data_IF_831467827509
#
_entry.id   IF_831467827509
#
_cell.length_a   1.000
_cell.length_b   1.000
_cell.length_c   1.000
_cell.angle_alpha   90.00
_cell.angle_beta   90.00
_cell.angle_gamma   90.00
#
_symmetry.space_group_name_H-M   'P 1'
#
loop_
_entity.id
_entity.type
_entity.pdbx_description
1 polymer ?
#
# COMPACT_ATOMS: atom_id res chain seq x y z
N UNK A 1 10.26 -37.83 50.59
CA UNK A 1 11.19 -38.88 49.48
C UNK A 1 11.42 -38.49 48.78
N UNK A 2 12.59 -38.08 47.76
CA UNK A 2 12.98 -37.95 46.60
C UNK A 2 13.49 -38.98 46.51
N UNK A 3 12.94 -40.02 45.35
CA UNK A 3 14.56 -40.57 44.37
C UNK A 3 13.76 -40.76 43.24
N UNK A 4 14.24 -40.15 42.15
CA UNK A 4 14.04 -40.67 40.34
C UNK A 4 14.56 -41.74 40.57
N UNK A 5 13.75 -42.49 38.95
CA UNK A 5 14.23 -43.31 38.28
C UNK A 5 14.03 -43.56 37.50
N UNK A 6 14.95 -43.29 35.96
CA UNK A 6 14.70 -43.22 34.67
C UNK A 6 14.59 -44.42 33.50
N UNK A 7 13.95 -44.60 32.59
CA UNK A 7 13.54 -45.31 31.47
C UNK A 7 13.03 -45.93 30.95
N UNK A 8 12.47 -45.86 29.93
CA UNK A 8 11.93 -46.72 28.81
C UNK A 8 11.60 -48.08 28.39
N UNK A 9 10.44 -47.30 27.34
CA UNK A 9 9.49 -48.80 26.11
C UNK A 9 10.05 -48.04 24.68
N UNK A 10 11.09 -48.06 24.23
CA UNK A 10 11.20 -48.16 22.84
C UNK A 10 10.04 -49.02 22.03
N UNK A 11 9.68 -48.10 20.86
CA UNK A 11 9.25 -48.71 19.58
C UNK A 11 9.86 -48.61 18.36
N UNK A 12 10.31 -49.54 17.93
CA UNK A 12 11.09 -50.04 16.60
C UNK A 12 10.28 -49.20 15.30
N UNK A 13 10.82 -48.66 14.67
CA UNK A 13 10.47 -48.04 13.32
C UNK A 13 11.00 -48.81 12.28
N UNK A 14 10.27 -49.62 11.59
CA UNK A 14 10.58 -50.41 10.39
C UNK A 14 10.14 -50.31 8.93
N UNK A 15 10.22 -49.69 8.02
CA UNK A 15 9.40 -49.95 6.58
C UNK A 15 8.58 -49.36 5.82
N UNK A 16 8.73 -48.17 5.29
CA UNK A 16 8.25 -48.15 3.78
C UNK A 16 7.09 -48.24 3.43
N UNK A 17 6.12 -47.33 3.00
CA UNK A 17 5.50 -47.32 2.35
C UNK A 17 5.09 -46.08 1.87
N UNK A 18 5.96 -45.47 0.36
CA UNK A 18 5.82 -44.03 -0.37
C UNK A 18 4.98 -44.34 -0.97
N UNK A 19 3.59 -43.67 -1.04
CA UNK A 19 2.02 -43.93 -2.33
C UNK A 19 2.33 -42.08 -2.95
N UNK A 20 3.26 -42.72 -4.62
CA UNK A 20 3.27 -41.65 -5.22
C UNK A 20 1.93 -41.41 -6.20
N UNK A 21 1.43 -39.93 -5.47
CA UNK A 21 0.46 -39.30 -6.04
C UNK A 21 0.84 -38.71 -7.20
N UNK A 22 1.01 -38.58 -8.58
CA UNK A 22 1.78 -37.22 -9.05
C UNK A 22 0.38 -36.47 -9.44
N UNK A 23 0.99 -35.25 -9.22
CA UNK A 23 0.50 -34.06 -9.55
C UNK A 23 1.56 -33.26 -9.99
N UNK A 24 1.62 -32.36 -10.97
CA UNK A 24 2.90 -31.78 -11.31
C UNK A 24 2.78 -30.22 -10.71
N UNK A 25 3.92 -30.00 -9.68
CA UNK A 25 3.26 -28.97 -8.52
C UNK A 25 4.63 -28.26 -8.99
N UNK A 26 5.49 -27.76 -9.93
CA UNK A 26 7.50 -27.49 -10.22
C UNK A 26 7.63 -26.22 -10.16
N UNK A 27 6.87 -25.35 -10.12
CA UNK A 27 7.11 -23.86 -9.90
C UNK A 27 7.60 -23.71 -8.60
N UNK A 28 6.83 -23.19 -7.61
CA UNK A 28 6.87 -22.21 -6.53
C UNK A 28 7.69 -23.15 -5.38
N UNK A 29 7.77 -24.83 -5.22
CA UNK A 29 8.21 -25.60 -4.21
C UNK A 29 9.52 -25.84 -4.69
N UNK A 30 9.94 -25.53 -5.41
CA UNK A 30 11.63 -25.71 -5.61
C UNK A 30 12.61 -24.71 -5.01
N UNK A 31 12.20 -23.22 -5.30
CA UNK A 31 13.10 -21.96 -4.56
C UNK A 31 13.23 -22.30 -2.75
N UNK A 32 12.18 -23.25 -2.05
CA UNK A 32 12.45 -23.31 -0.59
C UNK A 32 12.36 -24.57 -0.54
N UNK A 33 12.54 -25.88 -1.15
CA UNK A 33 13.79 -27.00 -0.48
C UNK A 33 15.09 -26.73 -0.23
N UNK A 34 15.68 -25.97 -0.52
CA UNK A 34 16.74 -25.43 -0.43
C UNK A 34 17.31 -24.63 0.80
N UNK A 35 16.46 -23.80 1.17
CA UNK A 35 17.08 -22.93 2.37
C UNK A 35 16.62 -23.57 3.91
N UNK A 36 16.04 -25.01 3.91
CA UNK A 36 15.89 -25.86 5.36
C UNK A 36 16.94 -27.01 5.57
N UNK A 37 17.79 -27.45 4.35
CA UNK A 37 18.80 -28.80 4.66
C UNK A 37 20.07 -28.30 4.60
N UNK A 38 20.81 -29.17 5.64
CA UNK A 38 22.47 -28.34 5.81
C UNK A 38 22.91 -29.77 5.15
N UNK A 39 23.57 -29.05 3.83
CA UNK A 39 24.95 -29.88 2.69
C UNK A 39 24.34 -29.73 1.38
N UNK A 40 23.69 -28.91 0.79
CA UNK A 40 23.18 -27.97 -0.18
C UNK A 40 23.68 -26.62 0.03
N UNK A 41 24.67 -26.82 -1.66
CA UNK A 41 25.15 -25.32 -2.05
C UNK A 41 24.08 -24.74 -2.68
N UNK A 42 23.72 -23.31 -2.35
CA UNK A 42 23.34 -22.73 -3.25
C UNK A 42 23.62 -22.34 -4.10
N UNK A 43 22.73 -21.49 -5.14
CA UNK A 43 23.46 -21.41 -7.08
C UNK A 43 23.48 -19.56 -6.05
N UNK A 44 24.89 -18.44 -6.73
CA UNK A 44 24.53 -17.49 -6.37
C UNK A 44 23.15 -16.44 -6.92
N UNK A 45 22.78 -17.07 -7.61
CA UNK A 45 21.20 -15.90 -8.06
C UNK A 45 19.97 -16.54 -6.32
N UNK A 46 20.07 -17.85 -5.94
CA UNK A 46 19.34 -17.76 -4.83
C UNK A 46 20.02 -17.26 -3.37
N UNK A 47 21.52 -17.44 -3.59
CA UNK A 47 21.69 -16.57 -2.28
C UNK A 47 21.64 -15.09 -2.34
N UNK A 48 21.76 -14.50 -3.45
CA UNK A 48 21.48 -13.03 -3.96
C UNK A 48 19.95 -13.08 -3.39
N UNK A 49 19.11 -13.54 -3.86
CA UNK A 49 17.29 -13.85 -3.03
C UNK A 49 17.52 -13.89 -1.85
N UNK A 50 18.14 -14.29 -1.19
CA UNK A 50 18.02 -14.70 0.27
C UNK A 50 18.27 -13.55 0.66
N UNK A 51 19.58 -12.80 0.28
CA UNK A 51 20.50 -11.85 0.87
C UNK A 51 19.23 -10.46 0.73
N UNK A 52 18.61 -10.84 -0.57
CA UNK A 52 17.75 -9.64 -0.65
C UNK A 52 16.46 -9.23 0.31
N UNK A 53 15.76 -10.82 -0.11
CA UNK A 53 14.59 -11.46 1.00
C UNK A 53 14.68 -10.85 2.65
N UNK A 54 15.88 -11.14 3.16
CA UNK A 54 16.95 -10.85 4.26
C UNK A 54 16.70 -9.58 4.40
N UNK A 55 17.13 -8.45 3.64
CA UNK A 55 17.05 -7.12 3.82
C UNK A 55 15.71 -6.74 3.81
N UNK A 56 15.04 -6.95 2.91
CA UNK A 56 13.32 -6.24 3.26
C UNK A 56 13.02 -6.59 4.57
N UNK A 57 13.26 -7.64 5.11
CA UNK A 57 12.50 -7.93 6.08
C UNK A 57 13.42 -7.28 7.29
N UNK A 58 14.40 -6.88 7.44
CA UNK A 58 14.92 -5.92 8.24
C UNK A 58 14.69 -4.33 8.33
N UNK A 59 14.38 -4.00 6.95
CA UNK A 59 14.08 -2.34 7.07
C UNK A 59 12.75 -2.34 6.89
N UNK A 60 11.53 -3.81 7.19
CA UNK A 60 10.15 -3.89 7.43
C UNK A 60 9.94 -3.70 9.12
N UNK A 61 11.19 -4.29 9.29
CA UNK A 61 11.30 -4.21 10.95
C UNK A 61 11.64 -2.85 11.44
N UNK A 62 13.00 -2.09 11.49
CA UNK A 62 13.96 -1.51 11.47
C UNK A 62 13.30 -0.10 10.95
N UNK A 63 12.91 0.50 9.62
CA UNK A 63 12.35 1.63 9.38
C UNK A 63 11.32 1.65 8.59
N UNK A 64 10.45 0.55 8.23
CA UNK A 64 8.79 0.30 8.57
C UNK A 64 8.52 0.57 10.27
N UNK A 65 8.44 -0.46 10.33
CA UNK A 65 7.53 -0.09 11.93
C UNK A 65 8.27 0.28 13.19
N UNK A 66 9.78 0.68 12.77
CA UNK A 66 10.93 1.00 14.27
C UNK A 66 10.21 0.06 15.10
N UNK A 67 9.78 -1.03 15.26
CA UNK A 67 9.87 -1.69 16.27
C UNK A 67 10.33 -1.41 17.76
N UNK A 68 9.50 -1.27 18.89
CA UNK A 68 9.93 -1.10 19.80
C UNK A 68 10.39 -2.26 21.00
N UNK A 69 11.33 -2.56 21.85
CA UNK A 69 11.29 -3.76 22.76
C UNK A 69 9.92 -3.48 23.81
N UNK A 70 9.39 -4.91 24.08
CA UNK A 70 8.10 -5.13 24.46
C UNK A 70 7.00 -5.17 23.30
N UNK A 71 7.13 -4.43 22.39
CA UNK A 71 6.10 -4.30 21.73
C UNK A 71 5.61 -5.90 20.51
N UNK A 72 4.49 -5.53 20.72
CA UNK A 72 3.59 -6.96 20.24
C UNK A 72 3.53 -6.49 18.63
N UNK A 73 3.32 -7.38 17.56
CA UNK A 73 3.51 -7.80 16.26
C UNK A 73 2.22 -8.32 15.74
N UNK A 74 1.29 -7.71 14.58
CA UNK A 74 0.40 -8.04 14.15
C UNK A 74 0.51 -8.04 12.66
N UNK A 75 0.97 -9.32 12.31
CA UNK A 75 1.25 -9.73 10.65
C UNK A 75 -0.04 -10.31 9.95
N UNK A 76 -0.62 -9.40 8.73
CA UNK A 76 -1.72 -9.99 7.95
C UNK A 76 -0.58 -10.04 7.00
N UNK A 77 -0.79 -11.65 6.21
CA UNK A 77 -0.04 -11.85 5.10
C UNK A 77 -1.00 -12.72 4.12
N UNK A 78 -1.02 -12.87 2.73
CA UNK A 78 -0.72 -14.26 1.78
C UNK A 78 -0.39 -15.06 2.61
N UNK A 79 -0.83 -16.23 2.35
CA UNK A 79 0.37 -17.23 2.54
C UNK A 79 1.91 -17.53 1.79
N UNK A 80 1.65 -17.67 0.83
CA UNK A 80 2.70 -17.31 -0.29
C UNK A 80 3.97 -16.48 0.54
N UNK A 81 3.59 -15.82 1.05
CA UNK A 81 4.63 -14.48 1.64
C UNK A 81 5.26 -15.19 3.17
N UNK A 82 4.49 -16.14 3.25
CA UNK A 82 5.55 -17.23 4.62
C UNK A 82 7.08 -16.98 4.60
N UNK A 83 7.89 -16.68 3.60
CA UNK A 83 8.94 -16.84 3.53
C UNK A 83 9.21 -15.66 4.22
N UNK A 84 8.77 -14.22 3.74
CA UNK A 84 8.94 -12.66 4.63
C UNK A 84 8.39 -12.77 5.61
N UNK A 85 7.36 -13.28 5.99
CA UNK A 85 6.90 -13.20 7.66
C UNK A 85 8.02 -14.01 8.56
N UNK A 86 8.79 -14.74 8.16
CA UNK A 86 9.69 -15.62 8.70
C UNK A 86 10.52 -14.85 8.77
N UNK A 87 11.57 -14.13 7.98
CA UNK A 87 12.79 -12.97 7.98
C UNK A 87 12.21 -11.94 8.96
N UNK A 88 10.57 -11.12 8.71
CA UNK A 88 10.25 -9.98 9.92
C UNK A 88 10.08 -10.81 11.12
N UNK A 89 9.73 -11.39 11.41
CA UNK A 89 9.72 -12.22 12.57
C UNK A 89 11.13 -13.01 13.53
N UNK A 90 12.12 -12.62 12.45
CA UNK A 90 13.68 -12.82 12.61
C UNK A 90 13.80 -11.59 14.05
N UNK A 91 13.40 -10.27 12.89
CA UNK A 91 14.15 -9.07 12.97
C UNK A 91 13.25 -8.47 14.27
N UNK A 92 11.86 -9.05 14.26
CA UNK A 92 10.88 -8.44 15.06
C UNK A 92 11.34 -8.77 16.63
N UNK A 93 11.63 -10.68 16.99
CA UNK A 93 12.47 -10.70 17.89
C UNK A 93 13.78 -10.32 18.27
N UNK A 94 14.77 -9.63 17.41
CA UNK A 94 16.00 -9.21 17.94
C UNK A 94 16.12 -8.37 18.58
N UNK A 95 14.93 -7.20 17.82
CA UNK A 95 14.50 -5.71 18.63
C UNK A 95 13.72 -5.81 19.92
N UNK A 96 13.53 -7.04 20.12
CA UNK A 96 12.64 -7.60 21.62
C UNK A 96 11.45 -7.69 21.64
N UNK A 97 10.49 -7.92 20.71
CA UNK A 97 9.12 -7.66 20.54
C UNK A 97 8.58 -8.99 21.38
N UNK A 98 7.58 -8.67 22.47
CA UNK A 98 7.00 -9.51 23.23
C UNK A 98 6.20 -11.21 22.40
N UNK A 99 5.34 -10.49 21.12
CA UNK A 99 5.18 -11.12 20.79
C UNK A 99 4.75 -11.37 19.33
N UNK A 100 4.78 -11.90 18.07
CA UNK A 100 4.54 -12.01 16.56
C UNK A 100 3.30 -12.69 16.16
N UNK A 101 2.51 -12.31 16.03
CA UNK A 101 1.14 -12.97 15.40
C UNK A 101 0.99 -13.03 13.60
N UNK A 102 1.20 -13.71 13.05
CA UNK A 102 0.95 -13.96 11.75
C UNK A 102 -0.35 -14.47 11.71
N UNK A 103 -1.11 -13.34 10.20
CA UNK A 103 -2.40 -13.75 10.28
C UNK A 103 -2.63 -14.15 8.62
N UNK A 104 -2.77 -15.48 7.97
CA UNK A 104 -2.95 -15.93 6.61
C UNK A 104 -3.92 -15.61 6.12
N UNK A 105 -3.96 -14.99 4.66
CA UNK A 105 -5.07 -15.33 3.99
C UNK A 105 -4.51 -16.33 2.84
N UNK A 106 -5.37 -17.06 2.39
CA UNK A 106 -5.40 -18.09 0.74
C UNK A 106 -6.57 -17.93 0.04
N UNK A 107 -6.36 -17.33 -1.10
CA UNK A 107 -7.39 -17.00 -2.18
C UNK A 107 -7.74 -18.23 -2.33
N UNK A 108 -7.31 -19.94 -2.20
CA UNK A 108 -8.34 -20.49 -2.22
C UNK A 108 -9.58 -20.78 -1.53
N UNK A 109 -9.32 -20.75 -0.29
CA UNK A 109 -10.69 -20.68 0.99
C UNK A 109 -11.33 -19.17 0.90
N UNK A 110 -10.40 -18.22 0.30
CA UNK A 110 -11.38 -16.95 -0.07
C UNK A 110 -12.24 -17.16 -1.52
N UNK A 111 -11.89 -17.71 -2.41
CA UNK A 111 -12.78 -18.03 -3.90
C UNK A 111 -13.57 -18.80 -3.39
N UNK A 112 -13.14 -20.24 -2.20
CA UNK A 112 -14.64 -21.16 -1.67
C UNK A 112 -15.38 -20.89 -1.01
N UNK A 113 -15.15 -19.64 -0.48
CA UNK A 113 -16.60 -18.78 0.53
C UNK A 113 -17.51 -18.24 -0.62
N UNK A 114 -16.76 -17.60 -1.69
CA UNK A 114 -17.97 -17.09 -2.68
C UNK A 114 -18.73 -18.37 -3.92
N UNK A 115 -17.83 -19.03 -4.43
CA UNK A 115 -18.34 -20.26 -5.27
C UNK A 115 -19.19 -21.52 -4.36
N UNK A 116 -19.01 -21.60 -2.86
CA UNK A 116 -19.97 -22.28 -2.40
C UNK A 116 -20.61 -21.87 -1.18
N UNK A 117 -20.48 -20.64 -0.28
CA UNK A 117 -21.29 -20.11 0.12
C UNK A 117 -22.50 -20.13 0.16
N UNK A 118 -23.60 -19.80 0.69
CA UNK A 118 -25.48 -19.50 1.30
C UNK A 118 -25.48 -18.26 1.30
N UNK A 119 -26.08 -17.45 0.52
CA UNK A 119 -26.65 -16.35 0.38
C UNK A 119 -26.12 -15.30 1.76
N UNK A 120 -27.09 -15.99 2.73
CA UNK A 120 -26.07 -15.28 4.77
C UNK A 120 -25.11 -14.93 4.75
N UNK A 121 -24.02 -15.78 4.48
CA UNK A 121 -22.63 -16.03 4.47
C UNK A 121 -22.27 -14.31 4.33
N UNK A 122 -22.76 -13.82 3.25
CA UNK A 122 -22.16 -12.59 2.31
C UNK A 122 -22.29 -11.54 3.29
N UNK A 123 -23.00 -11.43 4.27
CA UNK A 123 -23.48 -10.66 5.29
C UNK A 123 -22.98 -10.60 6.61
N UNK A 124 -22.09 -11.55 6.73
CA UNK A 124 -21.13 -12.23 8.08
C UNK A 124 -19.94 -11.84 8.39
N UNK A 125 -19.48 -11.18 9.26
CA UNK A 125 -18.16 -10.95 9.31
C UNK A 125 -17.90 -11.49 10.49
N UNK A 126 -16.61 -12.11 10.97
CA UNK A 126 -16.55 -12.96 12.60
C UNK A 126 -16.13 -11.86 13.69
N UNK A 127 -16.82 -11.59 13.98
CA UNK A 127 -17.03 -9.99 14.75
C UNK A 127 -15.95 -10.44 16.07
N UNK A 128 -16.09 -11.26 16.69
CA UNK A 128 -14.91 -11.69 17.54
C UNK A 128 -13.32 -11.31 17.47
N UNK A 129 -13.02 -11.77 16.13
CA UNK A 129 -12.23 -11.51 15.43
C UNK A 129 -11.33 -10.23 15.13
N UNK A 130 -12.70 -9.58 14.53
CA UNK A 130 -11.95 -8.16 14.39
C UNK A 130 -12.23 -7.52 16.10
N UNK A 131 -12.87 -7.62 16.61
CA UNK A 131 -12.66 -7.14 18.25
C UNK A 131 -11.26 -7.42 18.71
N UNK A 132 -10.88 -8.46 18.81
CA UNK A 132 -9.60 -8.92 19.38
C UNK A 132 -8.27 -8.49 18.53
N UNK A 133 -8.05 -8.08 17.28
CA UNK A 133 -7.37 -7.52 16.35
C UNK A 133 -7.40 -5.43 17.17
N UNK A 134 -8.40 -5.13 17.18
CA UNK A 134 -9.28 -3.91 17.56
C UNK A 134 -8.71 -3.38 18.95
N UNK A 135 -8.68 -4.73 19.82
CA UNK A 135 -8.15 -4.65 21.44
C UNK A 135 -6.63 -4.60 21.35
N UNK A 136 -5.73 -5.47 20.27
CA UNK A 136 -4.27 -5.85 20.20
C UNK A 136 -3.67 -4.22 19.93
N UNK A 137 -4.36 -3.97 19.02
CA UNK A 137 -4.04 -2.30 18.73
C UNK A 137 -4.26 -1.03 19.61
N UNK A 138 -5.06 -1.20 20.59
CA UNK A 138 -5.80 -0.37 21.59
C UNK A 138 -4.57 -0.44 22.77
N UNK A 139 -3.62 -1.75 22.51
CA UNK A 139 -2.61 -2.06 23.14
C UNK A 139 -1.59 -1.48 22.86
N UNK A 140 -1.70 -1.32 21.81
CA UNK A 140 -0.01 -0.50 21.52
C UNK A 140 0.60 -1.88 19.99
N UNK A 141 0.26 -2.73 19.94
CA UNK A 141 0.41 -3.98 19.21
C UNK A 141 0.81 -2.93 17.69
N UNK A 142 1.66 -3.62 16.77
CA UNK A 142 2.89 -2.71 15.71
C UNK A 142 1.31 -3.88 14.65
N UNK A 143 1.61 -3.16 13.69
CA UNK A 143 0.65 -3.81 12.41
C UNK A 143 1.60 -4.00 11.40
N UNK A 144 1.89 -5.08 10.53
CA UNK A 144 2.44 -4.89 9.19
C UNK A 144 1.14 -6.26 8.21
N UNK A 145 1.89 -5.23 7.32
CA UNK A 145 0.39 -6.13 6.22
C UNK A 145 1.22 -6.46 5.38
N UNK A 146 1.51 -7.45 4.64
CA UNK A 146 2.05 -7.65 3.32
C UNK A 146 1.08 -7.92 2.00
N UNK A 147 1.17 -7.13 0.85
CA UNK A 147 0.43 -6.95 -0.15
C UNK A 147 1.15 -8.05 -1.07
N UNK A 148 0.37 -8.54 -2.11
CA UNK A 148 0.73 -9.28 -3.13
C UNK A 148 -0.73 -10.27 -3.50
N UNK A 149 -1.66 -9.70 -3.31
CA UNK A 149 -2.87 -10.83 -3.51
C UNK A 149 -3.10 -10.76 -4.93
N UNK A 150 -4.08 -11.93 -5.32
CA UNK A 150 -4.61 -11.94 -6.81
C UNK A 150 -5.75 -10.67 -7.46
N UNK A 151 -5.14 -9.42 -8.04
CA UNK A 151 -6.43 -8.44 -8.34
C UNK A 151 -7.62 -9.10 -9.11
N UNK A 152 -7.44 -10.57 -9.84
CA UNK A 152 -8.58 -10.72 -10.43
C UNK A 152 -8.90 -12.38 -9.39
N UNK A 153 -8.92 -12.13 -8.41
CA UNK A 153 -9.06 -13.83 -7.38
C UNK A 153 -10.65 -13.83 -7.93
N UNK A 154 -11.64 -12.76 -7.70
CA UNK A 154 -13.15 -13.08 -7.44
C UNK A 154 -13.74 -12.53 -8.82
N UNK A 155 -13.11 -12.46 -10.19
CA UNK A 155 -13.54 -11.53 -11.31
C UNK A 155 -14.85 -12.16 -12.16
N UNK A 156 -15.01 -13.68 -11.72
CA UNK A 156 -16.09 -14.54 -11.80
C UNK A 156 -17.19 -14.57 -10.69
N UNK A 157 -16.86 -14.13 -10.09
CA UNK A 157 -17.94 -13.96 -9.18
C UNK A 157 -19.00 -12.98 -8.99
N UNK A 158 -20.16 -12.88 -8.55
CA UNK A 158 -21.33 -12.27 -8.63
C UNK A 158 -21.17 -10.93 -7.79
N UNK A 159 -21.09 -9.59 -8.15
CA UNK A 159 -20.64 -8.51 -7.87
C UNK A 159 -21.72 -8.27 -6.44
N UNK A 160 -22.63 -8.62 -6.28
CA UNK A 160 -23.49 -8.31 -5.10
C UNK A 160 -23.00 -9.53 -4.22
N UNK A 161 -22.51 -10.68 -4.10
CA UNK A 161 -21.70 -11.11 -2.97
C UNK A 161 -20.35 -10.98 -2.63
N UNK A 162 -19.89 -9.92 -3.79
CA UNK A 162 -18.77 -9.55 -3.13
C UNK A 162 -18.55 -7.88 -2.30
N UNK A 163 -20.02 -7.33 -2.96
CA UNK A 163 -20.07 -5.61 -1.92
C UNK A 163 -21.00 -6.22 -0.55
N UNK A 164 -21.30 -7.53 -0.50
CA UNK A 164 -22.09 -7.95 0.84
C UNK A 164 -21.25 -8.12 1.87
N UNK A 165 -20.00 -8.92 1.14
CA UNK A 165 -18.78 -9.15 1.92
C UNK A 165 -17.71 -8.22 2.97
N UNK A 166 -17.71 -7.36 1.28
CA UNK A 166 -17.12 -6.43 1.46
C UNK A 166 -17.39 -5.28 2.97
N UNK A 167 -19.04 -5.00 2.46
CA UNK A 167 -19.56 -4.42 3.44
C UNK A 167 -19.79 -5.06 4.94
N UNK A 168 -19.90 -6.53 5.22
CA UNK A 168 -20.00 -6.70 6.64
C UNK A 168 -18.57 -6.70 7.17
N UNK A 169 -17.35 -6.98 6.54
CA UNK A 169 -16.38 -7.04 6.22
C UNK A 169 -15.80 -5.37 7.65
N UNK A 170 -16.04 -4.51 6.21
CA UNK A 170 -15.73 -2.95 6.92
C UNK A 170 -16.58 -2.46 7.91
N UNK A 171 -17.20 -2.88 8.15
CA UNK A 171 -18.39 -2.63 9.31
C UNK A 171 -17.60 -3.92 10.67
N UNK A 172 -17.23 -4.90 10.58
CA UNK A 172 -16.80 -5.43 11.28
C UNK A 172 -15.70 -5.04 12.30
N UNK A 173 -14.60 -4.95 11.04
CA UNK A 173 -13.50 -3.99 11.28
C UNK A 173 -12.85 -2.84 11.48
N UNK A 174 -14.32 -1.99 11.36
CA UNK A 174 -14.26 -0.14 11.83
C UNK A 174 -13.22 -0.05 12.95
N UNK A 175 -13.55 -0.45 13.87
CA UNK A 175 -12.14 0.27 14.90
C UNK A 175 -11.22 -0.22 15.03
N UNK A 176 -10.56 -1.24 14.36
CA UNK A 176 -9.48 -1.79 14.14
C UNK A 176 -8.78 -0.94 12.96
N UNK A 177 -9.81 -0.58 12.08
CA UNK A 177 -9.11 0.47 10.71
C UNK A 177 -8.93 1.81 11.55
N UNK A 178 -10.16 2.79 12.50
CA UNK A 178 -9.71 3.80 13.13
C UNK A 178 -9.07 4.41 13.44
N UNK A 179 -8.08 3.07 14.20
CA UNK A 179 -6.20 3.31 14.75
C UNK A 179 -5.98 2.92 13.80
N UNK A 180 -5.92 2.69 12.76
CA UNK A 180 -4.80 2.34 11.82
C UNK A 180 -4.89 3.86 11.05
N UNK A 181 -5.86 4.08 10.83
CA UNK A 181 -6.10 5.38 9.86
C UNK A 181 -5.66 6.61 10.69
N UNK A 182 -5.70 6.85 11.94
CA UNK A 182 -5.93 7.69 13.03
C UNK A 182 -4.02 7.55 13.67
N UNK A 183 -3.26 6.95 12.60
CA UNK A 183 -2.12 6.60 14.07
C UNK A 183 -1.78 6.14 15.15
N UNK A 184 -2.88 5.92 15.61
CA UNK A 184 -2.80 5.23 17.74
C UNK A 184 -1.80 4.31 17.45
N UNK A 185 -0.98 3.09 16.10
CA UNK A 185 -0.13 2.77 16.59
C UNK A 185 0.80 2.48 15.32
N UNK A 186 2.10 2.30 14.97
CA UNK A 186 3.08 2.15 14.03
C UNK A 186 2.53 1.15 13.33
N UNK A 187 1.92 1.23 11.74
CA UNK A 187 2.34 0.63 11.15
C UNK A 187 2.39 0.64 9.67
N UNK A 188 3.06 -0.77 8.46
CA UNK A 188 3.64 -0.60 7.49
C UNK A 188 3.17 -1.78 6.57
N UNK A 189 3.17 -1.37 5.58
CA UNK A 189 2.77 -2.05 3.90
C UNK A 189 4.01 -2.44 3.49
N UNK A 190 4.54 -3.73 2.99
CA UNK A 190 4.86 -4.10 2.39
C UNK A 190 4.75 -5.37 1.24
N UNK A 191 5.37 -5.20 0.41
CA UNK A 191 5.06 -6.14 -0.73
C UNK A 191 5.52 -7.70 -0.88
N UNK A 192 5.28 -8.39 -1.52
CA UNK A 192 5.46 -9.91 -1.39
C UNK A 192 4.98 -10.30 -2.87
N UNK A 193 6.05 -10.99 -4.18
CA UNK A 193 5.52 -11.31 -5.13
C UNK A 193 5.27 -12.45 -5.45
N UNK A 194 3.73 -12.69 -5.50
CA UNK A 194 3.18 -13.65 -5.99
C UNK A 194 3.52 -14.07 -7.63
N UNK A 195 2.62 -15.62 -7.60
CA UNK A 195 3.01 -15.65 -9.24
C UNK A 195 1.70 -15.00 -9.63
N UNK A 196 0.42 -14.72 -9.17
CA UNK A 196 -0.38 -14.30 -9.91
C UNK A 196 -0.79 -12.80 -10.01
N UNK A 197 0.22 -12.37 -9.33
CA UNK A 197 0.34 -11.24 -9.20
C UNK A 197 1.06 -10.31 -10.74
N UNK A 198 2.43 -11.40 -10.65
CA UNK A 198 3.49 -11.65 -11.27
C UNK A 198 2.56 -11.79 -12.78
N UNK A 199 1.69 -12.70 -13.12
CA UNK A 199 1.28 -12.67 -14.30
C UNK A 199 0.41 -11.66 -14.66
N UNK A 200 -0.26 -11.22 -14.12
CA UNK A 200 -0.86 -9.89 -14.43
C UNK A 200 -0.10 -8.60 -14.70
N UNK A 201 1.12 -8.34 -13.89
CA UNK A 201 2.57 -7.40 -13.97
C UNK A 201 3.03 -7.54 -15.97
N UNK A 202 3.21 -8.66 -15.81
CA UNK A 202 4.25 -9.05 -16.78
C UNK A 202 3.66 -10.29 -17.26
N UNK A 203 1.93 -10.10 -18.80
CA UNK A 203 1.21 -10.91 -19.23
C UNK A 203 1.67 -12.11 -20.31
N UNK A 204 2.88 -11.18 -20.55
CA UNK A 204 3.20 -11.61 -21.99
C UNK A 204 4.52 -12.53 -22.05
N UNK A 205 5.23 -12.92 -20.46
CA UNK A 205 6.65 -14.03 -20.43
C UNK A 205 6.05 -15.14 -19.35
N UNK A 206 7.42 -15.96 -19.48
CA UNK A 206 7.16 -17.30 -18.63
C UNK A 206 6.67 -16.83 -16.92
N UNK A 207 6.15 -17.22 -15.96
CA UNK A 207 5.49 -17.42 -15.19
C UNK A 207 6.85 -16.82 -13.80
N UNK A 208 7.82 -17.78 -14.31
CA UNK A 208 9.21 -18.38 -13.32
C UNK A 208 9.64 -16.65 -13.54
N UNK A 209 9.84 -16.30 -14.94
CA UNK A 209 10.65 -14.87 -15.23
C UNK A 209 9.78 -13.73 -15.01
N UNK A 210 8.46 -13.57 -14.94
CA UNK A 210 7.34 -12.52 -14.06
C UNK A 210 7.80 -12.36 -12.54
N UNK A 211 8.07 -13.40 -12.28
CA UNK A 211 8.16 -13.67 -10.56
C UNK A 211 9.58 -13.13 -10.19
N UNK A 212 10.27 -13.47 -10.83
CA UNK A 212 11.50 -12.65 -10.77
C UNK A 212 11.74 -11.50 -11.31
N UNK A 213 10.73 -10.59 -11.89
CA UNK A 213 11.21 -9.26 -12.94
C UNK A 213 10.52 -8.56 -11.40
N UNK A 214 9.17 -9.01 -11.16
CA UNK A 214 8.47 -8.55 -10.02
C UNK A 214 9.35 -8.78 -8.84
N UNK A 215 10.04 -9.29 -8.45
CA UNK A 215 10.72 -9.37 -7.23
C UNK A 215 12.04 -8.26 -7.48
N UNK A 216 12.66 -8.62 -8.46
CA UNK A 216 13.76 -7.23 -8.97
C UNK A 216 13.22 -5.93 -8.68
N UNK A 217 11.91 -5.80 -9.26
CA UNK A 217 10.72 -4.59 -9.03
C UNK A 217 10.74 -4.35 -7.80
N UNK A 218 10.31 -5.08 -6.82
CA UNK A 218 9.97 -4.60 -5.60
C UNK A 218 11.41 -4.35 -4.30
N UNK A 219 12.42 -5.09 -5.17
CA UNK A 219 14.06 -4.81 -4.26
C UNK A 219 14.34 -3.27 -4.71
N UNK A 220 14.20 -3.30 -5.67
CA UNK A 220 14.68 -1.82 -6.29
C UNK A 220 13.97 -0.71 -5.48
N UNK A 221 12.28 -1.06 -5.85
CA UNK A 221 11.63 0.04 -4.84
C UNK A 221 11.62 0.70 -3.84
N UNK A 222 11.87 -1.06 -2.77
CA UNK A 222 12.13 -0.45 -1.36
C UNK A 222 13.77 0.04 -0.51
N UNK A 223 14.20 0.01 -1.87
CA UNK A 223 15.56 0.74 -1.51
C UNK A 223 16.72 -0.30 -0.55
N UNK A 224 16.68 -1.51 -0.72
CA UNK A 224 16.82 -2.25 -0.17
C UNK A 224 18.54 -2.86 -0.87
N UNK A 225 18.69 -2.42 -2.13
CA UNK A 225 19.83 -2.55 -2.97
C UNK A 225 21.18 -2.41 -2.28
N UNK A 226 21.06 -1.17 -1.99
CA UNK A 226 22.53 -0.95 -0.93
C UNK A 226 23.30 -1.35 0.29
N UNK A 227 24.13 -1.26 0.78
CA UNK A 227 25.00 -1.46 1.53
C UNK A 227 24.51 -1.31 2.86
N UNK A 228 23.93 -0.11 2.90
CA UNK A 228 23.12 0.07 4.46
C UNK A 228 21.85 0.57 4.13
N UNK A 229 20.86 -0.29 3.54
CA UNK A 229 19.27 0.33 3.61
C UNK A 229 18.73 1.31 4.80
N UNK A 230 19.36 0.48 6.18
CA UNK A 230 18.32 1.34 7.43
C UNK A 230 18.91 2.78 6.82
N UNK A 231 20.39 2.82 6.44
CA UNK A 231 20.65 4.63 6.73
C UNK A 231 20.10 4.92 5.12
N UNK A 232 20.29 4.27 4.16
CA UNK A 232 19.31 5.09 2.91
C UNK A 232 17.72 5.06 3.26
N UNK A 233 16.78 4.29 3.99
CA UNK A 233 15.76 4.96 4.11
C UNK A 233 15.61 6.08 5.24
N UNK A 234 16.68 6.47 5.84
CA UNK A 234 16.89 7.62 7.23
C UNK A 234 17.09 8.84 6.15
N UNK A 235 17.94 8.83 5.14
CA UNK A 235 18.07 9.76 4.72
C UNK A 235 17.45 10.38 3.35
N UNK A 236 16.09 9.10 3.06
CA UNK A 236 15.10 9.42 1.80
C UNK A 236 14.46 9.86 2.65
N UNK A 237 13.90 9.56 4.40
CA UNK A 237 12.69 10.09 5.01
C UNK A 237 12.87 11.29 5.19
N UNK A 238 14.73 12.11 5.47
CA UNK A 238 14.95 13.32 5.63
C UNK A 238 14.83 14.23 4.48
N UNK A 239 14.86 13.72 3.44
CA UNK A 239 15.14 14.32 1.99
C UNK A 239 12.99 14.83 1.82
N UNK A 240 12.45 13.61 2.16
CA UNK A 240 11.06 14.25 1.92
C UNK A 240 10.19 15.06 2.81
N UNK A 241 10.69 14.87 4.09
CA UNK A 241 10.27 15.92 5.31
C UNK A 241 10.82 17.11 5.07
N UNK A 242 11.76 17.21 4.20
CA UNK A 242 12.41 18.91 3.59
C UNK A 242 11.73 19.27 3.12
N UNK A 243 11.20 18.64 1.91
CA UNK A 243 10.22 19.22 1.37
C UNK A 243 8.95 19.35 1.30
N UNK A 244 8.09 18.63 2.42
CA UNK A 244 7.41 18.56 2.86
C UNK A 244 7.29 20.39 4.14
N UNK A 245 8.41 20.30 4.49
CA UNK A 245 8.22 21.12 5.84
C UNK A 245 8.66 22.46 4.83
N UNK A 246 9.16 22.35 3.85
CA UNK A 246 9.27 23.51 2.61
C UNK A 246 7.96 24.24 2.31
N UNK A 247 7.31 23.09 1.58
CA UNK A 247 5.88 23.29 1.55
C UNK A 247 4.83 23.88 2.35
N UNK A 248 5.12 23.29 3.46
CA UNK A 248 4.44 23.55 4.72
C UNK A 248 4.49 24.95 5.29
N UNK A 249 6.17 25.76 5.01
CA UNK A 249 6.39 27.17 5.14
C UNK A 249 5.41 27.92 4.23
N UNK A 250 5.65 27.25 3.24
CA UNK A 250 4.90 28.42 1.88
C UNK A 250 3.47 28.96 2.27
N UNK A 251 3.05 28.22 2.53
CA UNK A 251 1.66 27.98 2.59
C UNK A 251 1.02 28.71 1.04
N UNK A 252 1.30 27.75 0.11
CA UNK A 252 0.65 27.94 -1.85
C UNK A 252 -1.36 28.23 -0.87
N UNK A 253 -1.71 28.96 -1.77
CA UNK A 253 -3.11 28.57 -1.72
C UNK A 253 -3.46 27.49 -3.01
N UNK A 254 -2.42 27.61 -3.96
CA UNK A 254 -2.82 26.39 -5.02
C UNK A 254 -1.57 26.07 -5.47
N UNK A 255 -1.94 24.56 -6.32
CA UNK A 255 -0.61 24.59 -7.43
C UNK A 255 -1.19 24.24 -8.70
N UNK A 256 -0.22 24.68 -9.79
CA UNK A 256 -0.48 24.74 -11.17
C UNK A 256 0.13 23.84 -12.02
N UNK A 257 -0.44 23.11 -12.65
CA UNK A 257 0.08 21.50 -13.30
C UNK A 257 -0.19 22.11 -14.46
N UNK A 258 0.92 22.02 -15.40
CA UNK A 258 0.60 22.18 -17.12
C UNK A 258 1.71 21.41 -17.83
N UNK A 259 1.06 20.52 -19.00
CA UNK A 259 1.73 20.02 -19.67
C UNK A 259 0.97 18.77 -20.77
N UNK A 260 1.57 18.09 -21.17
CA UNK A 260 0.76 17.63 -22.41
C UNK A 260 -0.85 16.74 -21.76
N UNK A 261 -1.66 17.97 -22.53
CA UNK A 261 -2.80 17.08 -22.08
C UNK A 261 -3.97 17.80 -20.61
N UNK A 262 -2.58 18.75 -20.28
CA UNK A 262 -3.00 19.14 -18.83
C UNK A 262 -2.71 20.36 -18.65
N UNK A 263 -3.71 20.99 -18.09
CA UNK A 263 -3.70 22.52 -17.54
C UNK A 263 -4.90 22.78 -16.13
N UNK A 264 -4.25 22.90 -15.29
CA UNK A 264 -5.14 22.68 -14.18
C UNK A 264 -4.63 23.38 -12.75
N UNK A 265 -5.16 23.93 -11.89
CA UNK A 265 -5.50 24.61 -11.09
C UNK A 265 -5.73 23.83 -9.76
N UNK A 266 -5.47 23.56 -8.63
CA UNK A 266 -5.80 22.94 -7.47
C UNK A 266 -5.69 23.82 -6.59
N UNK A 267 -6.62 23.97 -5.80
CA UNK A 267 -6.76 24.80 -4.92
C UNK A 267 -6.31 24.28 -3.51
N UNK A 268 -5.30 24.41 -2.34
CA UNK A 268 -5.25 23.82 -1.04
C UNK A 268 -6.09 24.18 -0.49
N UNK A 269 -6.51 23.44 0.68
CA UNK A 269 -7.70 23.42 1.68
C UNK A 269 -6.86 24.65 2.73
N UNK A 270 -7.79 25.20 3.83
CA UNK A 270 -7.32 25.94 4.48
C UNK A 270 -6.37 25.60 5.52
N UNK A 271 -5.90 25.80 5.86
CA UNK A 271 -4.93 25.43 7.42
C UNK A 271 -4.40 23.86 6.58
N UNK A 272 -4.25 23.69 5.72
CA UNK A 272 -3.53 22.17 5.04
C UNK A 272 -2.18 21.97 5.17
N UNK A 273 -2.00 20.61 5.46
CA UNK A 273 -0.42 20.24 6.10
C UNK A 273 -0.09 19.26 4.96
N UNK A 274 0.97 19.54 4.50
CA UNK A 274 1.78 18.36 3.58
C UNK A 274 2.70 17.53 4.36
N UNK A 275 2.07 15.92 4.41
CA UNK A 275 2.69 14.96 5.31
C UNK A 275 3.60 14.28 4.23
N UNK A 276 4.68 13.46 4.25
CA UNK A 276 5.57 12.39 3.68
C UNK A 276 6.67 11.83 4.00
N UNK A 277 6.64 10.61 3.80
CA UNK A 277 7.33 9.47 3.89
C UNK A 277 7.19 8.77 5.44
N UNK A 278 7.87 9.09 6.84
CA UNK A 278 8.13 8.56 7.75
C UNK A 278 6.91 9.43 8.65
N UNK A 279 6.19 8.65 9.46
CA UNK A 279 4.73 9.75 10.61
C UNK A 279 5.06 9.12 11.70
N UNK A 280 4.94 10.04 12.27
CA UNK A 280 5.25 10.06 13.50
C UNK A 280 3.70 9.50 14.22
N UNK A 281 3.48 7.94 15.02
CA UNK A 281 2.16 7.63 15.59
C UNK A 281 1.75 8.36 17.24
N UNK A 282 0.44 8.96 17.86
CA UNK A 282 0.18 8.66 18.76
C UNK A 282 1.00 8.14 20.18
N UNK A 283 1.43 7.40 19.49
CA UNK A 283 2.05 6.39 20.60
C UNK A 283 3.78 7.24 20.71
N UNK A 284 4.36 7.89 19.60
CA UNK A 284 5.08 8.39 20.00
C UNK A 284 6.89 7.64 18.27
N UNK A 285 6.28 6.64 18.13
CA UNK A 285 7.10 6.03 17.16
C UNK A 285 6.47 6.77 15.87
N UNK A 286 7.79 6.74 15.23
CA UNK A 286 7.97 7.48 14.32
C UNK A 286 8.12 5.81 13.00
N UNK A 287 7.57 5.83 12.24
CA UNK A 287 6.96 4.71 10.93
C UNK A 287 6.97 4.91 9.93
N UNK A 288 7.44 4.33 9.05
CA UNK A 288 6.88 4.39 6.94
C UNK A 288 5.91 3.33 7.28
N UNK A 289 4.76 4.02 7.06
CA UNK A 289 3.82 3.29 6.89
C UNK A 289 3.27 2.57 5.75
N UNK A 290 4.40 3.04 4.26
CA UNK A 290 4.48 2.33 3.01
C UNK A 290 5.97 2.21 2.74
N UNK A 291 6.33 1.13 2.26
CA UNK A 291 7.22 0.58 1.60
C UNK A 291 7.00 -0.34 0.21
N UNK A 292 7.41 0.69 -0.57
CA UNK A 292 8.24 1.84 -0.82
C UNK A 292 7.29 3.51 -0.35
N UNK A 293 7.79 4.05 -0.56
CA UNK A 293 7.35 5.49 -0.84
C UNK A 293 8.09 6.69 -1.19
N UNK A 294 7.57 7.66 -2.10
CA UNK A 294 8.18 8.60 -2.68
C UNK A 294 7.42 9.94 -2.56
N UNK A 295 6.55 10.37 -2.03
CA UNK A 295 5.52 11.23 -2.05
C UNK A 295 5.40 12.34 -1.38
N UNK A 296 5.05 13.60 -1.56
CA UNK A 296 4.90 14.24 -0.60
C UNK A 296 3.40 14.81 -0.67
N UNK A 297 2.25 14.68 -0.14
CA UNK A 297 0.88 15.10 -0.66
C UNK A 297 0.22 16.05 0.37
N UNK A 298 -0.64 16.60 0.16
CA UNK A 298 -1.46 17.31 1.20
C UNK A 298 -3.01 17.28 0.25
N UNK A 299 -4.26 17.80 1.52
CA UNK A 299 -5.42 18.19 1.42
C UNK A 299 -5.72 19.56 -0.06
N UNK A 300 -6.12 18.81 -1.11
CA UNK A 300 -6.63 20.24 -2.12
C UNK A 300 -8.76 20.14 -1.61
N UNK A 301 -8.39 21.74 -1.70
CA UNK A 301 -10.07 22.32 -1.18
C UNK A 301 -10.48 21.62 -2.58
N UNK A 302 -12.07 21.05 -2.14
CA UNK A 302 -12.84 20.76 -2.84
C UNK A 302 -13.81 21.15 -3.25
N UNK A 303 -14.21 22.78 -3.39
CA UNK A 303 -14.24 23.16 -3.90
C UNK A 303 -13.26 24.66 -4.89
N UNK A 304 -11.98 24.20 -5.15
CA UNK A 304 -11.38 24.98 -5.55
C UNK A 304 -10.05 24.37 -6.66
N UNK A 305 -10.82 23.62 -7.52
CA UNK A 305 -10.52 22.70 -8.86
C UNK A 305 -10.80 23.80 -10.09
N UNK A 306 -9.84 23.79 -10.90
CA UNK A 306 -10.04 24.35 -12.66
C UNK A 306 -9.34 23.63 -12.97
N UNK A 307 -9.89 23.48 -14.22
CA UNK A 307 -9.15 23.07 -15.62
C UNK A 307 -9.26 21.55 -16.02
N UNK A 308 -8.04 21.03 -16.85
CA UNK A 308 -8.12 19.78 -17.28
C UNK A 308 -7.00 19.20 -17.44
N UNK A 309 -7.06 17.93 -16.75
CA UNK A 309 -6.08 17.08 -16.93
C UNK A 309 -6.30 15.65 -17.37
N UNK A 310 -4.86 14.64 -17.67
CA UNK A 310 -5.36 13.89 -18.42
C UNK A 310 -4.10 13.07 -17.71
N UNK A 311 -4.36 11.82 -17.59
CA UNK A 311 -3.63 10.34 -16.69
C UNK A 311 -2.59 10.34 -17.40
N UNK A 312 -1.39 9.90 -16.57
CA UNK A 312 -0.02 9.76 -17.18
C UNK A 312 0.16 8.24 -17.48
N UNK A 313 -0.62 7.56 -16.79
CA UNK A 313 -0.60 5.56 -16.43
C UNK A 313 -1.87 5.48 -16.20
N UNK A 314 -2.29 3.98 -16.45
CA UNK A 314 -3.59 3.23 -16.22
C UNK A 314 -3.89 3.23 -14.67
N UNK A 315 -5.35 3.19 -14.49
CA UNK A 315 -5.96 2.60 -13.27
C UNK A 315 -6.23 1.95 -13.21
N UNK A 316 -5.70 0.63 -12.22
CA UNK A 316 -6.69 -0.64 -12.14
C UNK A 316 -7.71 -0.36 -10.41
N UNK A 317 -9.12 -0.17 -10.96
CA UNK A 317 -10.02 0.49 -10.28
C UNK A 317 -10.92 -0.98 -10.13
N UNK A 318 -11.86 -1.27 -9.23
CA UNK A 318 -12.85 -2.92 -9.15
C UNK A 318 -12.30 -3.96 -10.28
N UNK A 319 -11.13 -4.19 -10.83
CA UNK A 319 -10.81 -5.01 -11.80
C UNK A 319 -10.60 -4.51 -12.83
N UNK A 320 -11.36 -3.86 -13.39
CA UNK A 320 -11.32 -3.03 -14.64
C UNK A 320 -10.04 -2.13 -14.55
N UNK A 321 -9.64 -2.33 -16.11
CA UNK A 321 -8.29 -1.14 -16.22
C UNK A 321 -8.68 -0.14 -17.19
N UNK A 322 -8.64 1.21 -16.91
CA UNK A 322 -9.20 2.67 -17.07
C UNK A 322 -7.54 3.13 -17.22
N UNK A 323 -7.56 3.47 -18.73
CA UNK A 323 -6.90 4.25 -19.27
C UNK A 323 -6.90 5.31 -19.97
N UNK A 324 -5.87 6.06 -20.35
CA UNK A 324 -6.25 7.45 -21.40
C UNK A 324 -7.68 8.34 -20.84
N UNK A 325 -7.07 8.35 -19.33
CA UNK A 325 -8.05 8.95 -18.41
C UNK A 325 -8.18 10.40 -18.66
N UNK A 326 -9.11 11.27 -19.08
CA UNK A 326 -9.29 12.92 -19.49
C UNK A 326 -10.81 13.63 -18.71
N UNK A 327 -10.36 14.80 -17.84
CA UNK A 327 -10.89 15.06 -16.78
C UNK A 327 -10.96 16.72 -16.79
N UNK A 328 -12.29 17.03 -16.76
CA UNK A 328 -12.63 18.52 -16.73
C UNK A 328 -13.26 18.71 -15.33
N UNK A 329 -12.46 19.57 -14.79
CA UNK A 329 -12.94 20.30 -12.82
C UNK A 329 -13.28 22.03 -13.48
N UNK A 330 -14.86 21.67 -13.11
CA UNK A 330 -15.08 23.44 -13.09
C UNK A 330 -15.69 23.43 -11.55
N UNK A 331 -14.92 24.73 -10.13
CA UNK A 331 -15.42 24.91 -9.01
C UNK A 331 -15.46 23.79 -8.35
N UNK A 332 -14.35 23.03 -8.33
CA UNK A 332 -13.77 21.97 -7.72
C UNK A 332 -14.69 20.73 -8.09
N UNK A 333 -15.32 20.77 -9.30
CA UNK A 333 -16.10 19.46 -9.44
C UNK A 333 -15.79 18.96 -11.18
N UNK A 334 -15.79 17.50 -11.17
CA UNK A 334 -15.66 17.15 -12.36
C UNK A 334 -17.01 17.33 -13.40
N UNK A 335 -17.19 17.97 -14.62
CA UNK A 335 -17.77 18.41 -15.42
C UNK A 335 -17.95 16.97 -16.59
N UNK A 336 -16.77 16.67 -16.74
CA UNK A 336 -16.29 16.22 -18.39
C UNK A 336 -15.61 15.16 -17.75
N UNK A 337 -15.55 13.55 -18.08
CA UNK A 337 -14.59 12.85 -17.99
C UNK A 337 -14.71 11.75 -18.85
N UNK A 338 -13.46 10.99 -19.36
CA UNK A 338 -13.53 10.42 -20.66
C UNK A 338 -12.40 9.22 -20.32
N UNK A 339 -12.50 8.44 -21.04
CA UNK A 339 -11.04 6.99 -21.09
C UNK A 339 -11.10 6.36 -22.36
N UNK A 340 -10.51 5.70 -23.05
CA UNK A 340 -10.15 5.38 -24.45
C UNK A 340 -10.09 3.76 -23.58
N UNK A 341 -10.47 3.51 -22.19
CA UNK A 341 -10.53 1.71 -22.18
C UNK A 341 -11.53 2.21 -20.78
N UNK A 342 -12.02 1.48 -20.33
CA UNK A 342 -13.13 1.54 -18.58
C UNK A 342 -14.04 2.39 -18.67
N UNK A 343 -13.98 3.28 -19.90
CA UNK A 343 -15.25 4.86 -19.20
C UNK A 343 -16.26 4.33 -18.49
N UNK A 344 -16.80 3.66 -18.69
CA UNK A 344 -18.14 3.06 -18.11
C UNK A 344 -17.61 2.62 -16.34
N UNK A 345 -16.74 2.35 -16.61
CA UNK A 345 -16.18 1.94 -15.22
C UNK A 345 -15.98 3.39 -14.33
N UNK A 346 -15.26 4.22 -15.01
CA UNK A 346 -14.97 5.55 -14.57
C UNK A 346 -15.75 6.24 -14.12
N UNK A 347 -17.19 6.32 -15.20
CA UNK A 347 -18.26 7.17 -14.90
C UNK A 347 -19.15 6.65 -13.71
N UNK A 348 -19.16 5.32 -13.55
CA UNK A 348 -19.70 4.41 -12.37
C UNK A 348 -18.88 4.91 -11.05
N UNK A 349 -17.45 4.73 -11.20
CA UNK A 349 -16.96 5.65 -9.93
C UNK A 349 -17.00 7.10 -9.52
N UNK A 350 -17.03 7.89 -10.61
CA UNK A 350 -17.71 9.32 -9.76
C UNK A 350 -18.72 9.12 -9.68
N UNK A 351 -19.90 8.63 -9.67
CA UNK A 351 -21.19 8.63 -9.56
C UNK A 351 -21.65 8.16 -8.04
N UNK A 352 -20.49 7.18 -7.58
CA UNK A 352 -21.19 6.64 -5.93
C UNK A 352 -21.25 7.84 -5.00
N UNK A 353 -21.13 9.01 -4.96
CA UNK A 353 -21.49 10.11 -3.97
C UNK A 353 -20.99 11.37 -4.32
N UNK A 354 -22.00 12.43 -4.13
CA UNK A 354 -21.02 13.83 -4.61
C UNK A 354 -19.78 14.06 -4.62
N UNK A 355 -19.33 13.48 -3.17
CA UNK A 355 -17.24 13.72 -2.77
C UNK A 355 -16.48 12.80 -4.23
N UNK A 356 -17.19 12.11 -4.85
CA UNK A 356 -16.26 10.95 -5.74
C UNK A 356 -15.98 11.90 -7.16
N UNK A 357 -17.08 13.01 -7.51
CA UNK A 357 -16.60 13.79 -8.09
C UNK A 357 -15.40 15.29 -7.98
N UNK A 358 -14.96 15.00 -6.50
CA UNK A 358 -13.68 15.76 -6.43
C UNK A 358 -12.76 15.33 -5.55
N UNK A 359 -11.68 16.56 -5.41
CA UNK A 359 -10.17 15.67 -5.57
C UNK A 359 -10.15 15.64 -3.52
N UNK A 360 -10.01 14.91 -3.32
CA UNK A 360 -9.60 14.06 -1.92
C UNK A 360 -7.82 14.60 -1.26
N UNK A 361 -6.96 14.65 -2.47
CA UNK A 361 -5.79 14.39 -2.45
C UNK A 361 -5.13 15.12 -3.33
N UNK A 362 -3.67 15.72 -3.38
CA UNK A 362 -2.71 15.59 -4.12
C UNK A 362 -1.53 15.94 -3.80
N UNK A 363 -0.85 14.82 -4.49
CA UNK A 363 0.83 14.43 -4.13
C UNK A 363 1.79 14.95 -5.48
N UNK A 364 3.21 15.04 -4.64
CA UNK A 364 4.14 15.19 -5.67
C UNK A 364 5.07 14.14 -5.85
N UNK A 365 5.43 13.45 -6.78
CA UNK A 365 6.52 12.47 -6.78
C UNK A 365 7.41 12.33 -7.85
N UNK A 366 9.15 12.82 -7.44
CA UNK A 366 9.80 13.29 -8.74
C UNK A 366 9.65 12.70 -9.67
N UNK A 367 9.87 12.54 -10.83
CA UNK A 367 9.95 11.31 -11.78
C UNK A 367 11.36 10.69 -11.89
N UNK A 368 12.14 10.96 -11.58
CA UNK A 368 13.43 10.07 -11.00
C UNK A 368 13.67 9.00 -9.92
N UNK A 369 12.20 8.96 -9.32
CA UNK A 369 12.21 8.11 -8.55
C UNK A 369 12.41 6.43 -8.89
N UNK A 370 12.83 5.42 -7.68
CA UNK A 370 13.19 4.43 -8.32
C UNK A 370 11.98 3.42 -8.78
N UNK A 371 10.80 3.79 -8.22
CA UNK A 371 9.64 3.25 -8.89
C UNK A 371 9.09 3.36 -10.38
N UNK A 372 9.20 4.97 -10.54
CA UNK A 372 9.04 5.89 -12.02
C UNK A 372 10.00 5.10 -12.56
N UNK A 373 11.19 5.10 -12.50
CA UNK A 373 12.23 4.33 -13.68
C UNK A 373 11.92 3.25 -14.05
N UNK A 374 11.35 2.37 -13.39
CA UNK A 374 11.10 1.17 -13.72
C UNK A 374 9.71 1.14 -14.94
N UNK A 375 8.64 2.13 -15.20
CA UNK A 375 8.24 1.98 -16.20
C UNK A 375 7.09 0.89 -16.47
N UNK A 376 6.89 0.03 -15.05
CA UNK A 376 6.15 -0.88 -15.09
C UNK A 376 4.68 -0.60 -14.29
N UNK A 377 3.42 -1.07 -14.57
CA UNK A 377 2.13 -0.81 -14.35
C UNK A 377 1.91 -2.27 -13.53
N UNK A 378 2.03 -1.75 -11.64
CA UNK A 378 1.76 -2.67 -10.91
C UNK A 378 0.53 -3.26 -10.63
N UNK A 379 -0.31 -2.58 -11.18
CA UNK A 379 -1.73 -2.96 -10.69
C UNK A 379 -2.01 -3.18 -8.82
N UNK A 380 -1.24 -2.31 -8.23
CA UNK A 380 -1.14 -2.29 -7.05
C UNK A 380 -0.63 -1.29 -6.67
N UNK A 381 -2.01 -0.53 -5.54
CA UNK A 381 -1.62 0.48 -4.89
C UNK A 381 -0.87 1.43 -4.62
N UNK A 382 0.11 0.86 -3.89
CA UNK A 382 1.17 1.08 -3.23
C UNK A 382 2.82 1.14 -3.94
N UNK A 383 2.61 0.40 -4.94
CA UNK A 383 3.42 1.25 -6.45
C UNK A 383 3.16 2.17 -6.79
N UNK A 384 1.77 2.06 -7.34
CA UNK A 384 1.91 2.88 -8.67
C UNK A 384 1.36 4.12 -7.99
N UNK A 385 0.83 4.60 -7.26
CA UNK A 385 1.10 5.92 -6.40
C UNK A 385 2.11 6.62 -6.06
N UNK A 386 3.44 5.52 -6.15
CA UNK A 386 4.55 6.07 -5.63
C UNK A 386 5.32 6.22 -7.01
N UNK A 387 5.01 6.18 -7.92
CA UNK A 387 5.86 6.05 -9.51
C UNK A 387 5.30 7.42 -10.01
N UNK A 388 4.95 7.92 -9.71
CA UNK A 388 4.37 9.37 -10.34
C UNK A 388 3.50 10.28 -9.06
N UNK A 389 3.24 11.47 -9.86
CA UNK A 389 2.46 12.51 -9.20
C UNK A 389 1.06 12.14 -9.37
N UNK A 390 0.25 12.19 -8.34
CA UNK A 390 -1.16 12.12 -8.35
C UNK A 390 -2.01 12.44 -7.81
N UNK A 391 -3.34 12.25 -8.06
CA UNK A 391 -4.86 13.13 -7.01
C UNK A 391 -5.75 11.94 -6.87
N UNK A 392 -5.96 11.79 -5.67
CA UNK A 392 -6.97 11.21 -5.49
C UNK A 392 -8.60 12.20 -5.59
N UNK A 393 -9.80 11.14 -6.33
CA UNK A 393 -10.96 11.18 -5.82
C UNK A 393 -12.13 10.81 -5.04
N UNK A 394 -12.40 11.41 -4.25
CA UNK A 394 -13.41 11.32 -3.15
C UNK A 394 -12.59 12.01 -1.69
N UNK A 395 -12.68 10.91 -0.60
CA UNK A 395 -12.00 11.38 0.67
C UNK A 395 -10.73 12.00 0.91
N UNK A 396 -11.05 13.30 1.68
CA UNK A 396 -9.52 13.17 2.03
C UNK A 396 -9.15 13.13 3.34
N UNK A 397 -7.83 12.86 3.79
CA UNK A 397 -7.16 12.70 4.93
C UNK A 397 -7.46 13.92 5.82
N UNK A 398 -7.65 13.79 6.69
CA UNK A 398 -7.87 14.88 7.77
C UNK A 398 -6.70 14.94 8.53
N UNK A 399 -5.61 13.80 8.79
CA UNK A 399 -4.68 14.15 9.27
C UNK A 399 -3.63 15.79 8.41
N UNK A 400 -4.13 15.22 7.35
CA UNK A 400 -3.62 16.77 6.16
C UNK A 400 -4.26 17.68 6.62
N UNK A 401 -4.72 18.07 7.75
CA UNK A 401 -5.39 19.34 8.10
C UNK A 401 -4.65 19.87 9.26
N UNK A 402 -3.75 21.37 9.66
CA UNK A 402 -3.60 21.36 11.02
C UNK A 402 -4.40 21.33 12.04
N UNK A 403 -4.09 20.64 13.21
CA UNK A 403 -4.82 20.95 14.41
C UNK A 403 -6.02 19.89 14.50
N UNK A 404 -6.15 18.75 13.20
CA UNK A 404 -6.66 17.45 12.85
C UNK A 404 -7.77 17.04 13.98
N UNK A 405 -6.84 16.77 14.83
CA UNK A 405 -7.78 15.92 15.82
C UNK A 405 -8.76 16.99 17.00
N UNK A 406 -8.48 18.30 16.72
CA UNK A 406 -9.52 18.84 17.49
C UNK A 406 -10.72 19.36 16.42
N UNK A 407 -10.68 19.08 15.13
CA UNK A 407 -11.76 19.22 13.95
C UNK A 407 -13.06 18.42 13.83
N UNK A 408 -14.19 18.95 14.20
CA UNK A 408 -15.32 18.31 13.58
C UNK A 408 -15.74 17.93 12.17
N UNK A 409 -15.99 16.73 11.77
CA UNK A 409 -16.46 16.64 10.55
C UNK A 409 -16.58 17.99 9.59
N UNK A 410 -18.09 19.07 10.24
CA UNK A 410 -18.24 20.04 9.48
C UNK A 410 -17.12 21.07 9.15
N UNK A 411 -16.12 20.90 10.22
CA UNK A 411 -14.93 22.30 10.24
C UNK A 411 -13.88 21.80 9.30
N UNK A 412 -13.57 20.70 9.11
CA UNK A 412 -13.36 20.27 8.03
C UNK A 412 -13.76 20.51 6.50
N UNK A 413 -14.88 20.03 6.22
CA UNK A 413 -15.60 20.11 5.50
C UNK A 413 -15.59 21.90 4.94
N UNK A 414 -15.71 22.73 5.72
CA UNK A 414 -15.83 24.49 6.05
C UNK A 414 -13.98 24.58 5.50
N UNK A 415 -13.56 24.14 5.78
CA UNK A 415 -11.44 23.92 5.63
C UNK A 415 -11.89 23.86 4.00
N UNK A 416 -12.14 23.06 3.84
CA UNK A 416 -12.22 22.72 2.27
C UNK A 416 -11.79 21.21 2.05
N UNK A 417 -12.02 20.42 3.09
CA UNK A 417 -11.80 19.10 3.13
C UNK A 417 -12.88 18.30 2.76
N UNK A 418 -12.50 17.25 1.73
CA UNK A 418 -13.78 16.28 0.97
C UNK A 418 -13.91 15.60 1.53
N UNK A 419 -15.47 14.58 1.79
CA UNK A 419 -15.79 13.87 2.01
C UNK A 419 -16.86 13.03 1.20
N UNK A 420 -16.34 11.55 1.31
CA UNK A 420 -16.84 10.69 0.05
C UNK A 420 -16.85 9.39 0.66
N UNK A 421 -17.44 8.29 -0.35
CA UNK A 421 -17.13 7.13 0.52
C UNK A 421 -15.89 6.13 -0.21
N UNK A 422 -15.44 6.74 -1.18
CA UNK A 422 -14.64 5.97 -2.31
C UNK A 422 -12.89 7.50 -1.58
N UNK A 423 -11.84 6.52 -1.80
CA UNK A 423 -10.54 7.60 -2.08
C UNK A 423 -9.85 6.54 -3.65
N UNK A 424 -9.68 7.38 -4.30
CA UNK A 424 -9.14 6.60 -5.73
C UNK A 424 -7.81 7.65 -6.30
N UNK A 425 -6.54 6.85 -6.23
CA UNK A 425 -5.92 7.80 -7.01
C UNK A 425 -5.76 7.28 -7.76
N UNK A 426 -5.10 8.25 -8.87
CA UNK A 426 -4.74 8.17 -10.22
C UNK A 426 -3.71 9.20 -10.72
N UNK A 427 -2.12 8.82 -11.61
CA UNK A 427 -1.42 9.10 -11.94
C UNK A 427 -1.58 10.39 -12.91
N UNK A 428 -1.05 11.78 -12.40
CA UNK A 428 -1.16 12.50 -13.70
C UNK A 428 0.45 13.06 -13.86
N UNK A 429 1.42 12.75 -12.90
CA UNK A 429 2.81 13.64 -13.49
C UNK A 429 3.60 12.47 -14.11
N UNK A 430 4.21 13.42 -14.79
CA UNK A 430 5.38 12.46 -15.91
C UNK A 430 6.90 13.60 -16.06
N UNK A 431 7.48 13.32 -16.86
CA UNK A 431 8.94 14.01 -17.06
C UNK A 431 8.25 14.91 -18.47
N UNK A 432 7.48 15.21 -18.66
CA UNK A 432 6.44 16.64 -19.37
C UNK A 432 5.83 17.37 -18.64
N UNK A 433 5.72 17.00 -17.25
CA UNK A 433 4.62 18.06 -16.66
C UNK A 433 5.83 18.84 -15.44
N UNK A 434 5.13 20.40 -15.54
CA UNK A 434 5.56 21.08 -14.66
C UNK A 434 4.55 21.76 -13.35
N UNK A 435 4.94 21.71 -12.37
CA UNK A 435 4.25 22.36 -11.47
C UNK A 435 4.64 23.66 -11.12
N UNK A 436 3.75 24.41 -10.66
CA UNK A 436 3.85 26.00 -10.18
C UNK A 436 3.48 26.04 -8.76
N UNK A 437 3.48 26.23 -7.69
CA UNK A 437 3.07 26.59 -6.59
C UNK A 437 2.74 27.93 -6.69
N UNK A 438 1.30 28.64 -6.26
CA UNK A 438 0.70 29.69 -6.22
C UNK A 438 0.79 30.45 -4.94
N UNK A 439 1.01 31.45 -4.80
CA UNK A 439 1.10 32.50 -3.26
C UNK A 439 -0.30 32.57 -3.05
N UNK A 440 -0.73 32.92 -2.04
CA UNK A 440 -1.97 34.27 -1.62
C UNK A 440 -2.25 35.19 -2.32
N UNK A 441 -1.44 35.57 -3.08
CA UNK A 441 -1.55 36.72 -4.08
C UNK A 441 -1.38 36.08 -5.47
N UNK A 442 -1.57 34.70 -5.86
CA UNK A 442 -1.46 34.43 -6.63
C UNK A 442 -0.12 34.65 -8.08
N UNK A 443 0.81 34.84 -6.96
CA UNK A 443 2.61 35.06 -7.56
C UNK A 443 3.10 33.66 -7.23
N UNK A 444 3.42 33.32 -8.60
CA UNK A 444 4.06 31.95 -9.33
C UNK A 444 5.46 31.42 -8.65
N UNK A 445 5.67 30.45 -8.16
CA UNK A 445 6.74 30.28 -7.04
C UNK A 445 7.09 28.63 -8.52
N UNK A 446 8.20 28.35 -8.91
CA UNK A 446 8.45 27.10 -9.66
C UNK A 446 8.55 25.71 -8.20
N UNK A 447 7.67 24.75 -8.54
CA UNK A 447 8.47 23.57 -7.44
C UNK A 447 8.72 22.63 -8.21
N UNK A 448 8.01 22.35 -9.44
CA UNK A 448 8.34 21.29 -10.26
C UNK A 448 8.98 21.49 -12.01
N UNK A 449 9.72 21.00 -12.63
CA UNK A 449 10.17 21.39 -13.51
C UNK A 449 10.17 20.18 -14.73
N UNK A 450 9.68 19.58 -15.45
CA UNK A 450 9.78 18.04 -16.25
C UNK A 450 9.89 17.12 -15.03
N UNK A 451 9.07 16.83 -14.53
CA UNK A 451 8.85 16.21 -13.35
C UNK A 451 9.75 15.95 -11.95
N UNK A 452 10.80 17.16 -12.07
CA UNK A 452 11.43 17.02 -10.57
C UNK A 452 11.78 18.51 -10.03
N UNK A 453 11.84 18.33 -8.91
CA UNK A 453 12.00 19.30 -7.82
C UNK A 453 12.86 20.62 -8.41
N UNK A 454 12.96 21.95 -7.81
CA UNK A 454 13.50 22.33 -8.60
C UNK A 454 14.40 23.89 -7.39
#
# INVERSE_FOLDING_TARGET
>A
MVVVIDRALGMVFDSGIIYHFGLPFRGCFCFYKLLSYPGMTMTDTHQRFATLLDKLGEVAVKAGLNLRPGQELIISAPIEALPLVRTITKYAYQVGTTQVTPIFSDNILKKARFLYGHEAIFDYASQWFADGIAEAFQNGAARMAITGEDPSLLSDIAPERIARATKASSIANQKAMKLITSFATNWTIVAFATPEWAAKVFPDIPIDQAVENLWEAIFTASRIRGTDPIAEWKDHNAQLNKKATQLNTQRFSALHFTGPGTDMTIGLADDHFWAAGAEETQNGIICNPNIPTEEVFTTPHRLRVNGHVQSTKPLSYQGNLIDNIRVTFKDGTITEAHATKGEDALHRMIANDEGARRLGEVALVPHSSPIAQQNILFQNTLFDENAASHIALGQSYSKCMMNAEALSDKELLEKGANQSIIHVDWMIGSGEIDVDGLSQTQERQPLMRKGEWV
#
